data_IF_091668919602
#
_entry.id   IF_091668919602
#
_cell.length_a   1.000
_cell.length_b   1.000
_cell.length_c   1.000
_cell.angle_alpha   90.00
_cell.angle_beta   90.00
_cell.angle_gamma   90.00
#
_symmetry.space_group_name_H-M   'P 1'
#
loop_
_entity.id
_entity.type
_entity.pdbx_description
1 polymer ?
#
# COMPACT_ATOMS: atom_id res chain seq x y z
N UNK A 1 0.58 15.07 9.78
CA UNK A 1 -0.15 13.70 9.19
C UNK A 1 -0.14 12.77 8.52
N UNK A 2 0.36 11.58 7.88
CA UNK A 2 0.52 11.00 6.86
C UNK A 2 -0.43 9.91 6.72
N UNK A 3 -0.27 9.94 5.29
CA UNK A 3 -1.28 8.60 4.72
C UNK A 3 -0.33 7.34 3.98
N UNK A 4 -0.34 6.34 4.74
CA UNK A 4 -0.01 4.85 4.18
C UNK A 4 -1.23 4.22 3.62
N UNK A 5 -0.69 3.81 1.98
CA UNK A 5 -1.65 3.10 1.52
C UNK A 5 -0.97 1.96 1.04
N UNK A 6 -1.80 0.37 1.43
CA UNK A 6 -1.28 -0.44 0.86
C UNK A 6 -2.33 -0.89 -0.20
N UNK A 7 -2.03 -1.55 -1.61
CA UNK A 7 -2.81 -1.93 -2.96
C UNK A 7 -2.87 -3.22 -2.44
N UNK A 8 -3.76 -3.47 -3.33
CA UNK A 8 -4.32 -5.09 -3.26
C UNK A 8 -6.26 -5.07 -3.82
N UNK A 9 -6.30 -6.15 -3.56
CA UNK A 9 -7.58 -6.69 -4.23
C UNK A 9 -8.40 -7.13 -3.27
N UNK A 10 -9.73 -6.59 -2.53
CA UNK A 10 -10.27 -7.26 -1.99
C UNK A 10 -11.37 -8.53 -2.04
N UNK A 11 -11.59 -9.46 -0.80
CA UNK A 11 -12.15 -10.49 -1.38
C UNK A 11 -11.02 -11.70 -0.98
N UNK A 12 -11.58 -12.96 0.00
CA UNK A 12 -10.70 -13.74 0.15
C UNK A 12 -9.77 -14.92 -1.09
N UNK A 13 -10.77 -14.77 -2.10
CA UNK A 13 -9.63 -15.50 -3.36
C UNK A 13 -8.55 -14.60 -3.50
N UNK A 14 -8.32 -13.42 -3.03
CA UNK A 14 -7.09 -12.75 -3.60
C UNK A 14 -5.67 -12.83 -2.40
N UNK A 15 -6.59 -13.14 -0.84
CA UNK A 15 -5.40 -13.07 -0.04
C UNK A 15 -4.20 -13.94 -0.08
N UNK A 16 -3.35 -13.18 0.10
CA UNK A 16 -2.04 -14.16 0.23
C UNK A 16 -1.61 -13.80 -1.46
N UNK A 17 -2.33 -13.42 -1.87
CA UNK A 17 -1.70 -13.46 -3.35
C UNK A 17 -0.25 -12.53 -3.66
N UNK A 18 0.28 -12.29 -4.64
CA UNK A 18 1.14 -10.70 -4.73
C UNK A 18 1.15 -9.66 -4.63
N UNK A 19 -0.01 -9.46 -5.48
CA UNK A 19 -1.08 -8.27 -5.56
C UNK A 19 -1.45 -7.60 -4.43
N UNK A 20 -1.83 -8.69 -3.21
CA UNK A 20 -1.94 -7.97 -1.95
C UNK A 20 -0.94 -7.75 -1.17
N UNK A 21 0.16 -7.87 -1.43
CA UNK A 21 1.74 -7.58 -0.15
C UNK A 21 1.08 -6.46 0.09
N UNK A 22 0.63 -5.44 -0.45
CA UNK A 22 0.15 -3.59 -0.06
C UNK A 22 -0.66 -3.98 0.79
N UNK A 23 -1.75 -4.80 1.06
CA UNK A 23 -2.84 -5.01 1.73
C UNK A 23 -2.42 -5.42 3.45
N UNK A 24 -1.51 -6.74 3.13
CA UNK A 24 -1.21 -7.73 4.19
C UNK A 24 0.16 -6.57 5.00
N UNK A 25 0.39 -5.80 4.18
CA UNK A 25 1.73 -4.53 4.89
C UNK A 25 0.79 -3.89 5.78
N UNK A 26 -0.29 -3.58 5.02
CA UNK A 26 -0.94 -2.53 6.02
C UNK A 26 -1.59 -3.11 7.18
N UNK A 27 -1.91 -4.67 7.10
CA UNK A 27 -2.40 -4.89 8.48
C UNK A 27 -1.28 -5.64 9.35
N UNK A 28 -0.06 -5.16 9.26
CA UNK A 28 1.01 -5.57 9.76
C UNK A 28 1.21 -4.60 10.53
N UNK A 29 1.08 -3.30 9.60
CA UNK A 29 1.48 -1.88 10.28
C UNK A 29 0.36 -1.69 11.27
N UNK A 30 -0.91 -1.99 11.49
CA UNK A 30 -2.15 -1.87 12.00
C UNK A 30 -1.82 -2.32 13.37
N UNK A 31 -1.68 -3.92 13.42
CA UNK A 31 -1.17 -4.76 14.31
C UNK A 31 -0.07 -4.13 15.08
N UNK A 32 1.13 -3.88 14.43
CA UNK A 32 2.35 -2.70 15.69
C UNK A 32 1.53 -1.83 16.23
N UNK A 33 1.01 -0.76 15.76
CA UNK A 33 0.11 0.34 16.01
C UNK A 33 -1.08 -0.02 16.87
N UNK A 34 -1.33 -1.22 17.18
CA UNK A 34 -2.24 -1.20 18.37
C UNK A 34 -3.40 -1.05 17.99
N UNK A 35 -3.67 -1.01 16.21
CA UNK A 35 -5.42 -0.10 15.76
C UNK A 35 -5.67 -1.49 14.93
N UNK A 36 -7.17 -1.03 14.08
CA UNK A 36 -7.77 -1.82 13.37
C UNK A 36 -8.35 -0.96 12.19
N UNK A 37 -7.99 -1.74 10.86
CA UNK A 37 -8.07 -0.86 9.41
C UNK A 37 -9.21 -1.23 9.31
N UNK A 38 -10.70 -0.87 9.28
CA UNK A 38 -11.99 -1.58 9.55
C UNK A 38 -13.05 -0.78 9.44
N UNK A 39 -12.94 0.79 9.24
CA UNK A 39 -13.51 1.64 8.92
C UNK A 39 -13.73 1.61 7.41
N UNK A 40 -15.27 1.33 7.01
CA UNK A 40 -15.92 1.65 5.41
C UNK A 40 -16.04 3.38 5.16
N UNK A 41 -14.68 3.49 4.70
CA UNK A 41 -14.91 5.30 4.26
C UNK A 41 -13.90 5.52 3.04
N UNK A 42 -14.05 6.35 2.03
CA UNK A 42 -13.37 6.82 1.06
C UNK A 42 -13.09 5.34 0.16
N UNK A 43 -14.35 4.66 -0.09
CA UNK A 43 -14.48 3.41 -1.25
C UNK A 43 -12.85 2.74 -0.82
N UNK A 44 -12.78 2.28 0.69
CA UNK A 44 -11.95 1.86 1.04
C UNK A 44 -11.68 1.27 2.75
N UNK A 45 -10.96 0.50 3.23
CA UNK A 45 -10.84 0.19 4.74
C UNK A 45 -9.98 1.14 5.19
N UNK A 46 -10.11 1.39 6.29
CA UNK A 46 -9.29 2.80 7.19
C UNK A 46 -9.19 2.97 8.14
N UNK A 47 -7.52 2.81 8.79
CA UNK A 47 -7.59 3.00 10.37
C UNK A 47 -6.65 4.14 10.61
N UNK A 48 -6.91 4.90 12.05
CA UNK A 48 -5.95 5.85 12.51
C UNK A 48 -5.15 5.45 13.33
N UNK A 49 -3.99 5.90 13.23
CA UNK A 49 -2.77 5.51 14.47
C UNK A 49 -2.36 6.82 14.91
N UNK A 50 -0.73 6.45 15.59
CA UNK A 50 -0.02 7.34 15.97
C UNK A 50 1.08 6.34 15.85
N UNK A 51 2.15 6.66 14.91
CA UNK A 51 3.55 6.10 14.67
C UNK A 51 4.14 6.87 14.68
N UNK A 52 5.57 6.29 15.64
CA UNK A 52 6.35 7.31 15.59
C UNK A 52 6.25 8.86 15.94
N UNK A 53 5.22 9.06 16.45
CA UNK A 53 4.73 10.18 17.16
C UNK A 53 4.16 11.24 15.75
N UNK A 54 3.89 10.73 15.37
CA UNK A 54 3.12 11.40 13.96
C UNK A 54 2.10 10.83 13.74
N UNK A 55 0.48 11.46 13.22
CA UNK A 55 -0.89 11.17 13.31
C UNK A 55 -0.57 10.37 11.80
N UNK A 56 -1.54 9.27 11.51
CA UNK A 56 -1.15 8.35 10.37
C UNK A 56 -2.46 7.56 9.91
N UNK A 57 -2.90 7.75 8.66
CA UNK A 57 -3.98 7.15 8.26
C UNK A 57 -3.58 5.63 7.50
N UNK A 58 -4.07 4.69 8.08
CA UNK A 58 -3.94 3.34 7.07
C UNK A 58 -4.57 3.43 6.27
N UNK A 59 -5.13 2.78 4.47
CA UNK A 59 -5.78 3.11 3.95
C UNK A 59 -5.83 1.54 2.68
N UNK A 60 -6.78 0.85 3.22
CA UNK A 60 -6.88 -0.50 1.90
C UNK A 60 -7.89 0.22 1.36
N UNK A 61 -7.71 0.23 -0.34
CA UNK A 61 -8.58 0.58 -1.10
C UNK A 61 -9.51 -0.67 -1.65
N UNK A 62 -10.89 -0.37 -1.66
CA UNK A 62 -11.81 -1.40 -1.87
C UNK A 62 -12.12 -1.53 -3.03
N UNK A 63 -11.20 -0.88 -4.29
CA UNK A 63 -11.79 -0.32 -5.34
C UNK A 63 -11.18 -1.73 -6.68
N UNK A 64 -11.01 -2.81 -6.20
CA UNK A 64 -9.59 -3.40 -6.84
C UNK A 64 -8.75 -2.88 -7.29
N UNK A 65 -7.86 -3.28 -7.71
CA UNK A 65 -6.16 -2.75 -7.82
C UNK A 65 -6.32 -1.58 -8.89
N UNK A 66 -6.67 -2.02 -10.37
CA UNK A 66 -7.11 -0.90 -11.44
C UNK A 66 -8.09 0.22 -10.90
N UNK A 67 -8.60 0.52 -10.25
CA UNK A 67 -9.34 1.20 -9.52
C UNK A 67 -8.83 2.14 -8.54
N UNK A 68 -7.53 1.58 -7.65
CA UNK A 68 -7.23 1.92 -6.65
C UNK A 68 -7.10 3.35 -6.26
N UNK A 69 -6.88 4.06 -7.13
CA UNK A 69 -6.66 5.83 -7.48
C UNK A 69 -8.01 6.29 -6.61
N UNK A 70 -8.98 5.90 -7.17
CA UNK A 70 -10.52 6.28 -6.88
C UNK A 70 -10.44 6.56 -5.24
N UNK A 71 -9.94 5.54 -4.65
CA UNK A 71 -9.98 5.45 -3.47
C UNK A 71 -8.79 6.68 -2.37
N UNK A 72 -7.93 6.33 -2.81
CA UNK A 72 -6.52 7.39 -2.60
C UNK A 72 -7.30 8.58 -2.89
N UNK A 73 -7.79 9.68 -4.28
CA UNK A 73 -7.62 10.87 -4.34
C UNK A 73 -9.00 11.29 -3.61
N UNK A 74 -10.07 10.52 -2.93
CA UNK A 74 -11.12 10.80 -2.75
C UNK A 74 -10.58 10.95 -0.77
N UNK A 75 -9.99 9.95 -0.42
CA UNK A 75 -9.17 10.52 0.82
C UNK A 75 -8.81 11.63 0.89
N UNK A 76 -7.62 12.16 -0.01
CA UNK A 76 -6.33 12.63 0.28
C UNK A 76 -7.32 14.44 -0.23
N UNK A 77 -8.28 14.42 -0.83
CA UNK A 77 -9.32 15.43 -1.14
C UNK A 77 -10.13 16.02 0.43
N UNK A 78 -10.24 14.97 1.29
CA UNK A 78 -11.55 14.57 2.13
C UNK A 78 -10.68 15.71 3.18
N UNK A 79 -9.38 15.20 3.53
CA UNK A 79 -8.24 15.38 4.24
C UNK A 79 -7.55 16.95 3.87
N UNK A 80 -7.74 17.39 2.48
CA UNK A 80 -6.63 18.25 2.00
C UNK A 80 -4.99 17.96 2.21
N UNK A 81 -4.97 16.45 2.00
CA UNK A 81 -3.54 16.67 1.96
C UNK A 81 -2.92 16.46 0.42
N UNK A 82 -1.31 16.33 0.54
CA UNK A 82 -0.78 16.81 -0.49
C UNK A 82 -0.12 15.33 -0.90
N UNK A 83 -0.37 14.67 -1.92
CA UNK A 83 0.28 13.11 -1.90
C UNK A 83 1.86 13.17 -2.44
N UNK A 84 2.42 14.24 -2.54
CA UNK A 84 3.83 14.23 -2.86
C UNK A 84 4.59 14.28 -1.41
N UNK A 85 4.35 14.91 -0.51
CA UNK A 85 4.48 15.19 0.60
C UNK A 85 4.22 14.42 1.92
N UNK A 86 2.84 13.50 1.80
CA UNK A 86 2.09 13.30 2.79
C UNK A 86 1.38 11.76 3.21
N UNK A 87 1.96 11.28 1.34
CA UNK A 87 1.40 9.91 1.40
C UNK A 87 3.07 9.20 0.63
N UNK A 88 2.44 8.12 1.15
CA UNK A 88 3.25 6.61 0.71
C UNK A 88 2.32 5.09 0.39
N UNK A 89 2.96 4.84 -0.69
CA UNK A 89 1.78 3.48 -1.51
C UNK A 89 2.71 2.76 -1.14
N UNK A 90 2.12 1.45 -0.65
CA UNK A 90 3.51 0.43 -0.37
C UNK A 90 2.91 -0.57 -1.82
N UNK A 91 3.15 -1.14 -2.70
CA UNK A 91 2.68 -2.21 -3.65
C UNK A 91 3.95 -3.59 -3.87
N UNK A 92 3.07 -4.50 -4.61
CA UNK A 92 3.97 -5.31 -5.18
C UNK A 92 4.99 -4.77 -6.69
N UNK A 93 6.12 -5.48 -6.47
CA UNK A 93 6.97 -5.09 -8.00
C UNK A 93 7.77 -6.57 -8.07
N UNK A 94 7.06 -6.82 -9.10
CA UNK A 94 7.83 -8.40 -9.70
C UNK A 94 9.55 -8.00 -10.50
N UNK A 95 9.97 -6.84 -10.58
CA UNK A 95 11.45 -6.54 -10.90
C UNK A 95 12.37 -6.84 -9.80
N UNK A 96 11.73 -7.13 -8.60
CA UNK A 96 12.39 -6.89 -7.10
C UNK A 96 12.65 -8.35 -7.30
N UNK A 97 14.05 -9.08 -6.28
CA UNK A 97 13.64 -10.29 -5.64
C UNK A 97 12.97 -10.34 -4.68
N UNK A 98 12.51 -11.52 -4.16
CA UNK A 98 11.81 -11.87 -3.17
C UNK A 98 12.34 -11.07 -1.56
N UNK A 99 11.57 -10.61 -0.94
CA UNK A 99 12.03 -10.56 0.42
C UNK A 99 12.77 -8.83 -0.29
N UNK A 100 13.38 -8.08 -0.90
CA UNK A 100 14.01 -6.64 -1.37
C UNK A 100 12.79 -5.90 -1.35
N UNK A 101 13.04 -4.20 -0.31
CA UNK A 101 12.45 -3.61 -0.66
C UNK A 101 13.09 -2.72 -1.16
N UNK A 102 12.36 -1.55 -1.77
CA UNK A 102 13.35 -0.25 -2.42
C UNK A 102 11.29 0.97 -2.01
N UNK A 103 12.48 2.10 -1.74
CA UNK A 103 11.68 3.03 -1.72
C UNK A 103 11.97 4.06 -2.56
N UNK A 104 11.23 4.97 -3.35
CA UNK A 104 11.37 5.69 -4.18
C UNK A 104 10.36 6.91 -4.07
N UNK A 105 11.01 8.23 -4.31
CA UNK A 105 10.15 9.34 -3.97
C UNK A 105 9.58 9.91 -5.42
N UNK A 106 9.41 9.42 -6.56
CA UNK A 106 8.84 9.50 -7.89
C UNK A 106 9.06 7.95 -8.58
N UNK A 107 8.47 8.29 -9.15
CA UNK A 107 8.71 7.68 -10.62
C UNK A 107 7.18 7.10 -11.43
N UNK A 108 7.51 6.44 -12.53
CA UNK A 108 5.87 5.84 -13.43
C UNK A 108 5.35 4.94 -12.69
N UNK A 109 4.24 4.17 -13.29
CA UNK A 109 3.54 3.06 -12.55
C UNK A 109 4.60 1.75 -12.77
N UNK A 110 5.29 2.12 -13.92
CA UNK A 110 6.43 0.30 -14.33
C UNK A 110 5.44 -0.83 -14.62
N UNK A 111 3.74 -0.24 -15.05
CA UNK A 111 3.70 -1.87 -15.19
C UNK A 111 2.12 -2.02 -14.92
N UNK A 112 2.21 -1.40 -13.17
CA UNK A 112 1.82 -1.93 -12.51
C UNK A 112 0.24 -1.09 -12.35
N UNK A 113 -0.89 -1.53 -12.21
CA UNK A 113 -2.35 -0.74 -13.02
C UNK A 113 -2.64 0.44 -11.44
N UNK A 114 -2.74 -0.58 -10.43
CA UNK A 114 -2.79 0.03 -9.19
C UNK A 114 -1.67 1.49 -8.84
N UNK A 115 -0.90 1.63 -9.36
CA UNK A 115 0.09 2.80 -9.50
C UNK A 115 -0.38 3.58 -10.50
N UNK A 116 -1.08 3.25 -11.74
CA UNK A 116 -1.49 3.84 -13.15
C UNK A 116 -2.55 4.43 -12.63
N UNK A 117 -3.32 3.85 -11.62
CA UNK A 117 -4.55 4.18 -11.51
C UNK A 117 -4.44 5.47 -10.17
N UNK A 118 -3.85 5.57 -9.08
CA UNK A 118 -3.23 6.26 -8.17
C UNK A 118 -2.58 7.52 -9.09
N UNK A 119 -1.91 7.45 -10.12
CA UNK A 119 -1.41 8.68 -11.16
C UNK A 119 -2.09 9.35 -11.45
N UNK A 120 -3.10 8.52 -12.13
CA UNK A 120 -4.06 9.54 -12.95
C UNK A 120 -5.24 9.99 -11.78
N UNK A 121 -5.46 9.64 -10.92
CA UNK A 121 -6.90 10.14 -10.22
C UNK A 121 -6.42 11.25 -9.40
N UNK A 122 -4.53 10.92 -8.86
CA UNK A 122 -3.90 11.97 -7.91
C UNK A 122 -3.06 13.25 -8.87
N UNK A 123 -3.13 12.89 -10.33
CA UNK A 123 -2.36 13.86 -11.54
C UNK A 123 -1.35 13.98 -10.67
N UNK A 124 -0.62 12.89 -10.40
CA UNK A 124 1.22 13.20 -9.61
C UNK A 124 1.76 11.96 -10.10
N UNK A 125 3.23 11.89 -10.35
CA UNK A 125 3.79 10.67 -10.02
C UNK A 125 4.79 10.85 -8.77
N UNK A 126 4.51 11.87 -8.50
CA UNK A 126 6.12 12.51 -7.52
C UNK A 126 5.36 11.84 -5.89
N UNK A 127 4.71 11.15 -5.31
CA UNK A 127 4.84 10.71 -3.95
C UNK A 127 5.46 9.17 -3.97
N UNK A 128 5.95 9.84 -2.49
CA UNK A 128 6.55 8.15 -2.06
C UNK A 128 6.30 7.05 -1.94
N UNK A 129 7.03 5.80 -2.95
CA UNK A 129 6.40 4.32 -2.59
C UNK A 129 7.26 3.45 -2.26
N UNK A 130 6.85 2.59 -1.36
CA UNK A 130 7.71 1.26 -0.92
C UNK A 130 7.24 -0.19 -1.93
N UNK A 131 8.16 -0.59 -2.48
CA UNK A 131 8.01 -1.37 -3.48
C UNK A 131 8.38 -2.91 -3.08
N UNK A 132 7.74 -3.75 -2.95
CA UNK A 132 7.59 -4.87 -2.49
C UNK A 132 7.65 -5.70 -3.37
N UNK A 133 9.08 -6.54 -3.49
CA UNK A 133 9.52 -7.65 -3.99
C UNK A 133 8.82 -8.80 -3.70
N UNK A 134 8.76 -9.69 -4.91
CA UNK A 134 7.75 -10.26 -5.02
C UNK A 134 7.82 -11.73 -6.08
N UNK A 135 9.10 -11.00 -6.80
CA UNK A 135 9.78 -11.94 -7.71
C UNK A 135 8.67 -12.60 -9.13
N UNK A 136 8.73 -13.19 -10.02
CA UNK A 136 8.18 -13.94 -11.34
C UNK A 136 6.61 -14.30 -10.83
N UNK A 137 6.31 -14.47 -12.28
CA UNK A 137 4.66 -15.43 -12.12
C UNK A 137 4.81 -16.27 -10.98
N UNK A 138 5.41 -17.36 -10.59
CA UNK A 138 5.77 -18.47 -9.73
C UNK A 138 6.03 -17.71 -8.26
N UNK A 139 5.52 -17.34 -7.67
CA UNK A 139 5.79 -16.20 -6.35
C UNK A 139 5.15 -16.73 -5.73
N UNK A 140 3.79 -17.29 -6.04
CA UNK A 140 2.84 -17.24 -5.20
C UNK A 140 3.35 -18.01 -3.33
N UNK A 141 4.00 -18.88 -3.85
CA UNK A 141 4.94 -19.19 -2.10
C UNK A 141 5.77 -18.52 -1.51
N UNK A 142 6.24 -17.42 -2.47
CA UNK A 142 7.16 -16.64 -2.01
C UNK A 142 6.25 -15.54 -1.17
N UNK A 143 4.97 -15.26 -1.50
CA UNK A 143 3.88 -14.12 -0.55
C UNK A 143 4.30 -14.33 0.43
N UNK A 144 4.40 -15.33 1.33
CA UNK A 144 4.23 -15.73 3.17
C UNK A 144 5.77 -15.34 3.66
N UNK A 145 6.86 -16.23 2.66
CA UNK A 145 8.14 -15.47 2.88
C UNK A 145 8.33 -14.13 2.64
N UNK A 146 8.10 -13.61 1.91
CA UNK A 146 8.38 -11.92 1.58
C UNK A 146 7.44 -11.47 2.78
N UNK A 147 6.14 -11.45 3.18
CA UNK A 147 5.59 -11.04 4.27
C UNK A 147 5.99 -11.38 5.54
N UNK A 148 7.06 -12.50 5.67
CA UNK A 148 7.72 -12.91 6.94
C UNK A 148 8.72 -11.97 7.05
N UNK A 149 9.93 -11.84 6.20
CA UNK A 149 10.62 -11.13 6.06
C UNK A 149 10.64 -9.42 6.15
N UNK A 150 9.46 -9.03 6.03
CA UNK A 150 8.75 -7.82 5.49
C UNK A 150 8.61 -7.47 7.05
N UNK A 151 7.81 -7.99 7.98
CA UNK A 151 7.38 -8.33 9.11
C UNK A 151 8.79 -7.60 10.44
N UNK A 152 10.00 -8.58 9.59
CA UNK A 152 11.15 -8.43 10.57
C UNK A 152 11.85 -6.90 10.59
N UNK A 153 11.69 -6.81 9.22
CA UNK A 153 12.34 -5.46 9.02
C UNK A 153 11.59 -4.04 9.45
N UNK A 154 10.02 -4.53 9.58
CA UNK A 154 8.88 -3.31 9.75
C UNK A 154 8.88 -3.39 11.61
N UNK A 155 10.02 -4.21 12.32
CA UNK A 155 10.08 -3.89 13.68
C UNK A 155 11.82 -2.78 13.80
N UNK A 156 12.19 -2.52 13.17
CA UNK A 156 13.64 -1.96 12.79
C UNK A 156 13.01 -0.30 13.27
#
# INVERSE_FOLDING_TARGET
>A
MYIIVGLGNPGKEYAHTRHNVGFETIDILADRMGIEVEEKKHKGLCGKGILAGQKVILLKPQTYMNLSGESVAELLSYYKMDPEEEMIVIYDDISLAPGNLRIRKKGSAGGHNGIKSVIYQTGSDQFSRLKIGVGGPEGNPLVDYVLGKFSKEETK
#
